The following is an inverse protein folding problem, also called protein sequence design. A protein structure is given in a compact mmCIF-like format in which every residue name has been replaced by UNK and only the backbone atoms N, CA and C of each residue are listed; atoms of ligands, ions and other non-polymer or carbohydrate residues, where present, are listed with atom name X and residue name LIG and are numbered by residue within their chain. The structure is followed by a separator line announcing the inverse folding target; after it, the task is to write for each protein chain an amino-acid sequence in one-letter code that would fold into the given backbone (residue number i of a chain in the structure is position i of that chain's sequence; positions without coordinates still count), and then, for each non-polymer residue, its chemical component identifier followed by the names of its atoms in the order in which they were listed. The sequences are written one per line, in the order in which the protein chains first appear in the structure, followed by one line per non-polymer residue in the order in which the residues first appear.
data_IF_420671018488
#
_entry.id   IF_420671018488
#
_cell.length_a   1.000
_cell.length_b   1.000
_cell.length_c   1.000
_cell.angle_alpha   90.00
_cell.angle_beta   90.00
_cell.angle_gamma   90.00
#
_symmetry.space_group_name_H-M   'P 1'
#
loop_
_entity.id
_entity.type
_entity.pdbx_description
1 polymer ?
#
# COMPACT_ATOMS: atom_id res chain seq x y z
N UNK A 1 7.89 14.17 -15.33
CA UNK A 1 8.42 13.16 -14.56
C UNK A 1 8.59 13.77 -13.02
N UNK A 2 7.74 12.76 -12.24
CA UNK A 2 7.89 12.69 -10.70
C UNK A 2 8.36 11.64 -10.04
N UNK A 3 8.94 11.73 -9.05
CA UNK A 3 9.79 11.35 -8.05
C UNK A 3 8.86 10.37 -6.99
N UNK A 4 8.53 8.92 -6.98
CA UNK A 4 7.67 8.43 -6.13
C UNK A 4 8.58 7.29 -5.24
N UNK A 5 7.99 6.68 -3.80
CA UNK A 5 8.93 5.74 -3.41
C UNK A 5 7.88 4.64 -3.45
N UNK A 6 8.31 3.22 -4.26
CA UNK A 6 8.00 2.29 -4.55
C UNK A 6 8.19 1.29 -3.28
N UNK A 7 6.95 0.53 -2.70
CA UNK A 7 7.04 -0.50 -2.14
C UNK A 7 6.49 -1.86 -2.16
N UNK A 8 6.90 -2.77 -2.44
CA UNK A 8 6.23 -4.03 -2.84
C UNK A 8 5.60 -5.01 -1.59
N UNK A 9 5.03 -5.46 -1.61
CA UNK A 9 4.71 -6.81 -0.34
C UNK A 9 5.16 -7.17 0.75
N UNK A 10 6.77 -7.50 -0.07
CA UNK A 10 7.84 -8.22 0.90
C UNK A 10 8.56 -7.21 1.67
N UNK A 11 8.25 -5.85 1.41
CA UNK A 11 8.77 -4.41 2.34
C UNK A 11 9.66 -4.12 1.47
N UNK A 12 10.15 -4.82 0.55
CA UNK A 12 11.31 -3.95 -0.30
C UNK A 12 10.86 -2.94 -0.98
N UNK A 13 11.78 -1.98 -0.68
CA UNK A 13 11.37 -0.34 -1.30
C UNK A 13 12.56 0.44 -2.13
N UNK A 14 12.36 1.37 -3.02
CA UNK A 14 12.90 2.09 -3.42
C UNK A 14 12.56 3.47 -3.87
N UNK A 15 13.00 4.65 -4.05
CA UNK A 15 12.93 5.76 -4.76
C UNK A 15 13.00 5.64 -6.42
N UNK A 16 12.19 6.01 -7.19
CA UNK A 16 11.29 5.81 -8.98
C UNK A 16 11.30 6.94 -9.22
N UNK A 17 11.75 7.49 -10.24
CA UNK A 17 11.55 8.17 -11.38
C UNK A 17 10.74 8.16 -12.35
N UNK A 18 9.33 8.58 -12.78
CA UNK A 18 8.54 8.20 -13.92
C UNK A 18 7.14 9.33 -13.92
N UNK A 19 7.01 9.18 -15.51
CA UNK A 19 5.76 9.97 -15.76
C UNK A 19 4.56 9.42 -14.88
N UNK A 20 3.44 9.96 -14.36
CA UNK A 20 2.11 9.62 -13.74
C UNK A 20 1.77 8.74 -14.32
N UNK A 21 1.42 9.11 -15.74
CA UNK A 21 1.01 8.47 -17.09
C UNK A 21 1.45 6.98 -17.35
N UNK A 22 2.74 7.09 -16.98
CA UNK A 22 3.74 5.43 -16.86
C UNK A 22 3.81 4.49 -15.37
N UNK A 23 2.86 5.36 -14.72
CA UNK A 23 3.04 4.45 -13.68
C UNK A 23 2.51 3.13 -13.43
N UNK A 24 1.97 2.71 -14.21
CA UNK A 24 1.34 1.44 -14.51
C UNK A 24 2.46 0.31 -14.71
N UNK A 25 3.51 0.77 -14.94
CA UNK A 25 4.37 -0.04 -15.13
C UNK A 25 5.28 -0.62 -14.54
N UNK A 26 5.11 -0.29 -13.36
CA UNK A 26 5.62 -0.35 -12.45
C UNK A 26 4.53 -1.10 -11.12
N UNK A 27 3.58 -0.73 -11.28
CA UNK A 27 2.38 -1.49 -10.44
C UNK A 27 2.14 -2.90 -11.16
N UNK A 28 2.79 -3.43 -12.07
CA UNK A 28 2.28 -4.78 -12.43
C UNK A 28 1.19 -4.91 -13.74
N UNK A 29 0.56 -3.67 -14.00
CA UNK A 29 -0.65 -3.83 -14.77
C UNK A 29 -0.83 -2.78 -16.06
N UNK A 30 -2.04 -2.74 -16.63
CA UNK A 30 -2.58 -1.61 -17.49
C UNK A 30 -3.15 -0.49 -16.59
N UNK A 31 -4.05 -0.92 -15.54
CA UNK A 31 -4.62 0.17 -14.46
C UNK A 31 -3.69 0.57 -13.91
N UNK A 32 -4.32 2.28 -13.53
CA UNK A 32 -3.82 2.58 -12.43
C UNK A 32 -4.97 3.15 -11.13
N UNK A 33 -5.01 3.10 -10.16
CA UNK A 33 -6.29 4.11 -9.16
C UNK A 33 -4.76 4.76 -8.27
N UNK A 34 -5.69 5.38 -7.50
CA UNK A 34 -5.26 6.40 -6.49
C UNK A 34 -5.47 5.91 -5.11
N UNK A 35 -5.36 6.04 -4.08
CA UNK A 35 -6.20 5.79 -3.13
C UNK A 35 -5.29 7.01 -1.71
N UNK A 36 -6.10 7.81 -1.05
CA UNK A 36 -5.44 8.51 -0.05
C UNK A 36 -5.19 7.61 1.19
N UNK A 37 -3.62 8.15 1.56
CA UNK A 37 -3.09 6.84 2.74
C UNK A 37 -2.18 7.90 3.62
N UNK A 38 -2.88 7.61 5.08
CA UNK A 38 -1.62 8.57 5.78
C UNK A 38 -0.93 7.01 7.48
N UNK A 39 0.07 7.98 7.50
CA UNK A 39 0.92 6.88 8.76
C UNK A 39 1.02 7.77 9.53
N UNK A 40 0.39 9.09 10.08
CA UNK A 40 -0.21 10.02 11.37
C UNK A 40 -1.35 10.19 11.50
N UNK A 41 -1.98 10.62 12.76
CA UNK A 41 -2.89 11.68 13.25
C UNK A 41 -2.72 12.74 12.77
N UNK A 42 -1.26 13.84 12.32
CA UNK A 42 -1.32 14.83 11.83
C UNK A 42 -2.13 15.20 10.42
N UNK A 43 -2.74 14.49 10.35
CA UNK A 43 -3.73 14.66 9.02
C UNK A 43 -2.91 14.97 7.31
N UNK A 44 -1.58 14.61 7.14
CA UNK A 44 -1.29 14.84 5.91
C UNK A 44 -1.55 13.97 5.27
N UNK A 45 -2.26 14.03 4.22
CA UNK A 45 -2.27 13.29 3.66
C UNK A 45 -1.35 13.06 2.47
N UNK A 46 -1.28 11.79 2.01
CA UNK A 46 -0.28 11.57 0.99
C UNK A 46 -1.04 10.04 -0.05
N UNK A 47 -0.81 10.03 -1.53
CA UNK A 47 -1.11 9.03 -2.24
C UNK A 47 -0.52 7.91 -2.32
N UNK A 48 -0.96 6.62 -2.84
CA UNK A 48 -0.21 5.52 -2.78
C UNK A 48 -1.28 5.18 -4.42
N UNK A 49 -0.40 4.89 -5.39
CA UNK A 49 -0.27 4.39 -6.37
C UNK A 49 -0.80 2.76 -6.46
N UNK A 50 -1.60 2.14 -6.95
CA UNK A 50 -1.66 1.14 -6.86
C UNK A 50 -2.32 0.11 -7.99
N UNK A 51 -2.46 -1.21 -8.61
CA UNK A 51 -2.60 -1.51 -9.30
C UNK A 51 -4.51 -2.17 -8.84
N UNK A 52 -5.44 -2.04 -9.15
CA UNK A 52 -6.60 -2.25 -8.59
C UNK A 52 -6.74 -3.48 -9.26
N UNK A 53 -6.50 -4.12 -9.85
CA UNK A 53 -6.82 -5.33 -10.20
C UNK A 53 -5.97 -5.96 -10.15
N UNK A 54 -4.61 -5.97 -9.37
CA UNK A 54 -3.55 -6.77 -8.36
C UNK A 54 -4.53 -7.52 -7.37
N UNK A 55 -5.44 -7.27 -6.75
CA UNK A 55 -6.44 -8.11 -5.79
C UNK A 55 -7.36 -9.76 -6.29
N UNK A 56 -7.89 -8.93 -7.31
CA UNK A 56 -8.36 -9.93 -8.26
C UNK A 56 -7.82 -10.73 -9.32
N UNK A 57 -6.53 -10.48 -9.16
CA UNK A 57 -5.52 -11.69 -9.86
C UNK A 57 -4.61 -12.11 -8.85
N UNK A 58 -5.21 -12.00 -7.49
CA UNK A 58 -4.00 -13.01 -6.53
C UNK A 58 -3.01 -12.53 -6.10
N UNK A 59 -2.64 -11.00 -6.65
CA UNK A 59 -1.53 -10.71 -6.03
C UNK A 59 -1.00 -10.57 -4.51
N UNK A 60 0.20 -10.28 -3.56
CA UNK A 60 0.44 -10.77 -2.31
C UNK A 60 0.05 -8.80 -2.01
N UNK A 61 -0.88 -9.10 -0.88
CA UNK A 61 -1.48 -7.87 -0.28
C UNK A 61 -0.01 -6.88 0.23
N UNK A 62 -0.48 -6.03 -0.17
CA UNK A 62 0.85 -4.88 0.99
C UNK A 62 0.17 -4.21 2.09
N UNK A 63 0.96 -4.52 3.03
CA UNK A 63 0.39 -4.70 4.54
C UNK A 63 0.76 -2.94 4.40
N UNK A 64 2.06 -2.47 4.27
CA UNK A 64 2.25 -1.11 4.74
C UNK A 64 1.36 0.05 3.46
N UNK A 65 0.88 0.22 2.16
CA UNK A 65 -0.12 0.66 1.77
C UNK A 65 -1.36 0.33 2.79
N UNK A 66 -2.04 -1.02 2.79
CA UNK A 66 -3.19 -1.25 3.69
C UNK A 66 -3.17 -0.56 5.23
N UNK A 67 -1.98 -0.46 5.81
CA UNK A 67 -1.84 -0.10 7.18
C UNK A 67 -2.43 1.61 7.20
N UNK A 68 -1.68 2.13 5.75
CA UNK A 68 -1.69 3.88 5.58
C UNK A 68 -3.20 4.06 5.40
N UNK A 69 -3.34 3.22 4.01
CA UNK A 69 -5.24 3.28 3.94
C UNK A 69 -5.95 3.23 5.40
N UNK A 70 -6.23 2.63 6.15
CA UNK A 70 -6.70 2.14 7.32
C UNK A 70 -6.57 3.39 7.98
N UNK A 71 -5.49 3.46 8.24
CA UNK A 71 -5.06 4.93 9.38
C UNK A 71 -6.00 6.09 8.92
N UNK A 72 -5.64 6.27 7.73
CA UNK A 72 -6.37 7.59 6.87
C UNK A 72 -8.08 7.30 6.98
N UNK A 73 -8.48 6.04 7.13
CA UNK A 73 -10.43 6.16 7.11
C UNK A 73 -10.67 5.96 8.72
N UNK A 74 -9.89 5.84 9.48
CA UNK A 74 -10.33 5.34 10.92
C UNK A 74 -9.38 7.02 11.90
N UNK A 75 -8.32 7.37 11.64
CA UNK A 75 -7.82 7.99 12.09
C UNK A 75 -7.57 7.05 13.65
N UNK A 76 -7.30 6.10 13.52
CA UNK A 76 -7.15 4.88 14.22
C UNK A 76 -6.03 3.71 13.84
N UNK A 77 -4.97 3.58 14.37
CA UNK A 77 -3.79 2.84 13.77
C UNK A 77 -4.28 1.39 14.22
N UNK A 78 -5.24 0.60 14.15
CA UNK A 78 -5.44 -0.67 14.55
C UNK A 78 -4.97 -1.13 13.30
N UNK A 79 -4.14 -2.17 13.54
CA UNK A 79 -3.05 -3.01 12.65
C UNK A 79 -4.18 -3.39 11.94
N UNK A 80 -4.12 -3.56 10.52
CA UNK A 80 -4.32 -4.97 8.97
C UNK A 80 -5.89 -5.42 9.84
N UNK A 81 -6.99 -4.87 10.01
CA UNK A 81 -8.09 -5.59 10.76
C UNK A 81 -8.97 -5.72 9.64
N UNK A 82 -8.98 -5.16 8.37
CA UNK A 82 -10.17 -4.91 7.74
C UNK A 82 -9.57 -5.91 6.04
N UNK A 83 -9.34 -7.08 5.50
CA UNK A 83 -8.66 -7.93 4.77
C UNK A 83 -9.30 -7.25 3.45
N UNK A 84 -10.82 -6.84 3.47
CA UNK A 84 -11.61 -6.13 2.31
C UNK A 84 -10.96 -4.93 1.67
N UNK A 85 -10.40 -3.89 2.21
CA UNK A 85 -9.75 -2.47 2.29
C UNK A 85 -8.55 -2.87 1.63
N UNK A 86 -8.40 -3.75 2.33
CA UNK A 86 -6.73 -4.17 1.84
C UNK A 86 -6.03 -4.00 0.38
N UNK A 87 -5.31 -3.03 -0.28
CA UNK A 87 -4.35 -3.21 -0.99
C UNK A 87 -3.18 -4.36 -1.43
N UNK A 88 -3.42 -4.54 -2.70
CA UNK A 88 -2.44 -5.79 -2.96
C UNK A 88 -1.78 -5.15 -4.81
N UNK A 89 -0.30 -5.70 -4.23
CA UNK A 89 0.45 -5.49 -5.38
C UNK A 89 1.77 -4.72 -4.70
N UNK A 90 2.46 -4.17 -6.25
CA UNK A 90 3.46 -2.94 -5.79
C UNK A 90 2.49 -1.67 -5.50
N UNK A 91 3.23 -0.84 -5.27
CA UNK A 91 2.59 0.38 -4.60
C UNK A 91 3.52 1.27 -4.75
N UNK A 92 3.16 2.93 -5.51
CA UNK A 92 3.97 3.76 -5.30
C UNK A 92 3.95 5.17 -4.38
N UNK A 93 4.24 5.07 -3.40
CA UNK A 93 3.88 6.76 -2.85
C UNK A 93 4.31 7.39 -3.56
N UNK A 94 3.55 8.62 -3.71
CA UNK A 94 3.41 10.70 -4.10
C UNK A 94 3.18 11.46 -3.20
N UNK A 95 2.67 12.60 -3.54
CA UNK A 95 3.01 13.79 -2.81
C UNK A 95 0.43 13.26 -2.80
N UNK A 96 0.15 14.21 -2.16
CA UNK A 96 -1.20 14.52 -2.00
C UNK A 96 -2.04 14.80 -3.49
N UNK A 97 -1.67 15.54 -4.49
CA UNK A 97 -1.65 15.99 -5.40
C UNK A 97 -1.26 15.31 -6.62
N UNK A 98 -0.12 14.14 -6.47
CA UNK A 98 0.63 13.29 -7.28
C UNK A 98 1.83 13.86 -8.25
N UNK A 99 2.54 15.02 -7.19
CA UNK A 99 3.72 15.35 -7.56
C UNK A 99 4.95 14.59 -6.70
N UNK A 100 6.21 14.82 -6.88
CA UNK A 100 7.09 14.36 -5.81
C UNK A 100 6.95 14.03 -4.51
N UNK A 101 7.35 12.93 -4.13
CA UNK A 101 7.72 12.52 -2.95
C UNK A 101 8.62 13.04 -1.92
N UNK A 102 8.39 13.95 -1.01
CA UNK A 102 9.54 14.93 -0.27
C UNK A 102 10.48 13.71 0.02
N UNK A 103 11.32 14.43 1.19
CA UNK A 103 12.35 13.77 1.86
C UNK A 103 10.99 13.16 3.65
N UNK A 104 10.35 14.14 3.80
CA UNK A 104 9.84 13.64 5.39
C UNK A 104 8.68 12.74 5.17
N UNK A 105 8.01 12.81 3.38
CA UNK A 105 7.25 11.58 3.58
C UNK A 105 7.59 10.39 3.04
N UNK A 106 9.03 10.27 2.40
CA UNK A 106 9.69 8.85 2.50
C UNK A 106 10.32 8.63 3.83
N UNK A 107 10.65 9.47 4.70
CA UNK A 107 10.63 8.85 6.30
C UNK A 107 9.28 8.20 6.86
N UNK A 108 8.32 9.03 6.72
CA UNK A 108 7.08 8.23 7.19
C UNK A 108 7.04 7.39 6.53
N UNK A 109 6.65 7.21 5.71
CA UNK A 109 6.35 5.70 4.83
C UNK A 109 7.72 4.45 5.17
N UNK A 110 8.80 4.73 5.44
CA UNK A 110 10.05 4.22 6.05
C UNK A 110 9.04 3.83 7.52
N UNK A 111 9.12 4.76 8.00
CA UNK A 111 8.54 4.58 9.82
C UNK A 111 7.29 2.85 9.59
N UNK A 112 5.97 3.08 8.36
CA UNK A 112 5.03 2.79 8.45
C UNK A 112 5.67 1.14 7.98
N UNK A 113 6.86 0.54 7.22
CA UNK A 113 7.88 -0.04 7.00
C UNK A 113 8.11 -0.75 7.97
N UNK A 114 8.74 0.10 9.19
CA UNK A 114 9.04 -1.04 10.29
C UNK A 114 8.04 -1.06 11.35
N UNK A 115 6.92 -0.95 11.32
CA UNK A 115 5.83 -0.80 12.13
C UNK A 115 5.24 -1.90 11.96
N UNK A 116 5.31 -2.06 10.36
CA UNK A 116 4.58 -3.82 9.84
C UNK A 116 5.30 -4.68 9.83
N UNK A 117 6.62 -4.52 9.70
CA UNK A 117 7.55 -5.22 10.07
C UNK A 117 7.73 -5.95 11.68
N UNK A 118 7.95 -5.37 12.53
CA UNK A 118 7.70 -5.60 14.04
C UNK A 118 6.04 -6.23 13.49
N UNK A 119 5.18 -5.36 13.52
CA UNK A 119 4.03 -6.10 13.63
C UNK A 119 3.97 -7.47 13.43
N UNK A 120 4.46 -7.60 11.89
CA UNK A 120 4.57 -8.75 11.29
C UNK A 120 5.33 -10.27 12.80
N UNK A 121 6.83 -9.84 12.99
CA UNK A 121 7.59 -10.28 13.75
C UNK A 121 7.14 -10.92 15.23
N UNK A 122 6.40 -9.69 15.67
CA UNK A 122 5.19 -10.23 16.59
C UNK A 122 4.44 -10.97 16.65
N UNK A 123 3.55 -10.61 15.73
CA UNK A 123 2.07 -11.37 15.50
C UNK A 123 2.21 -12.27 13.94
N UNK A 124 2.93 -13.45 14.06
CA UNK A 124 3.40 -13.25 13.18
C UNK A 124 1.44 -14.72 12.40
N UNK A 125 1.38 -15.34 13.61
CA UNK A 125 0.00 -15.89 12.98
C UNK A 125 -1.30 -15.20 12.60
N UNK A 126 -1.57 -14.04 13.72
CA UNK A 126 -2.61 -13.20 12.92
C UNK A 126 -2.14 -12.56 11.41
N UNK A 127 -0.96 -11.96 11.49
CA UNK A 127 -0.49 -11.79 10.24
C UNK A 127 -0.88 -12.51 8.85
N UNK A 128 -0.25 -13.90 9.58
CA UNK A 128 -0.87 -15.06 8.39
C UNK A 128 -2.40 -15.23 8.33
N UNK A 129 -3.31 -14.93 9.09
CA UNK A 129 -4.86 -15.40 8.80
C UNK A 129 -5.22 -14.09 8.07
N UNK A 130 -4.61 -12.79 8.42
CA UNK A 130 -5.48 -11.91 7.68
C UNK A 130 -4.74 -11.72 6.07
N UNK A 131 -3.28 -12.26 5.69
CA UNK A 131 -3.07 -12.30 4.29
C UNK A 131 -3.66 -13.59 3.59
N UNK A 132 -4.17 -14.38 4.42
CA UNK A 132 -4.89 -15.72 3.98
C UNK A 132 -6.31 -14.78 3.53
N UNK A 133 -7.01 -14.19 4.23
CA UNK A 133 -8.09 -13.56 3.78
C UNK A 133 -8.30 -12.47 2.99
N UNK A 134 -7.26 -11.89 2.77
CA UNK A 134 -7.06 -10.86 1.49
C UNK A 134 -7.19 -11.54 0.43
N UNK A 135 -5.94 -12.55 0.14
CA UNK A 135 -6.09 -13.50 -0.78
C UNK A 135 -7.30 -14.47 -1.42
N UNK A 136 -7.68 -14.58 -0.44
CA UNK A 136 -9.00 -16.01 -0.69
C UNK A 136 -10.25 -14.53 -0.94
N UNK A 137 -10.25 -13.80 -0.79
CA UNK A 137 -11.11 -12.42 -1.14
C UNK A 137 -10.92 -11.97 -2.54
N UNK A 138 -9.39 -12.41 -2.77
CA UNK A 138 -9.30 -12.11 -4.27
C UNK A 138 -9.80 -13.23 -5.36
N UNK A 139 -9.51 -14.40 -4.89
CA UNK A 139 -9.90 -15.72 -5.68
C UNK A 139 -11.44 -15.75 -5.83
N UNK A 140 -12.21 -14.99 -5.09
CA UNK A 140 -13.50 -15.29 -5.10
C UNK A 140 -14.05 -13.88 -6.13
N UNK A 141 -13.61 -13.88 -6.09
CA UNK A 141 -13.92 -12.02 -7.59
C UNK A 141 -13.78 -12.82 -8.70
N UNK A 142 -13.03 -13.89 -9.03
CA UNK A 142 -12.70 -14.53 -9.88
C UNK A 142 -13.67 -14.85 -10.74
N UNK A 143 -14.25 -15.68 -9.87
CA UNK A 143 -15.63 -16.87 -10.07
C UNK A 143 -17.16 -16.34 -10.66
N UNK A 144 -16.77 -14.94 -10.85
CA UNK A 144 -18.82 -14.28 -11.02
C UNK A 144 -18.08 -13.39 -12.39
#
# INVERSE_FOLDING_TARGET
MITGFLVRPDLTHNSVTFDLDQAAQFLGGVNEDRVAVSFQEDGSDYAALFNPDAKANGAEPNPVASLGRQAAATGAGSFLADPTRAISGTVIFVAAEGDDIGLEEIRRVKDGIRAVKNYRDDNPEEYALWRAAVLNLGELNIND
#
